data_IF_564250617921
#
_entry.id   IF_564250617921
#
_cell.length_a   1.000
_cell.length_b   1.000
_cell.length_c   1.000
_cell.angle_alpha   90.00
_cell.angle_beta   90.00
_cell.angle_gamma   90.00
#
_symmetry.space_group_name_H-M   'P 1'
#
loop_
_entity.id
_entity.type
_entity.pdbx_description
1 polymer ?
#
# COMPACT_ATOMS: atom_id res chain seq x y z
N UNK A 1 7.46 -8.87 17.14
CA UNK A 1 8.61 -7.74 16.95
C UNK A 1 9.81 -8.11 16.24
N UNK A 2 10.31 -7.79 14.76
CA UNK A 2 11.61 -7.78 14.22
C UNK A 2 12.71 -6.93 15.02
N UNK A 3 13.55 -7.67 15.71
CA UNK A 3 14.59 -6.71 16.21
C UNK A 3 15.28 -6.55 14.74
N UNK A 4 15.24 -4.52 15.07
CA UNK A 4 16.07 -3.83 14.30
C UNK A 4 17.56 -4.24 14.51
N UNK A 5 18.67 -4.72 13.39
CA UNK A 5 19.80 -5.01 13.18
C UNK A 5 20.89 -3.48 13.01
N UNK A 6 22.06 -3.54 13.38
CA UNK A 6 22.26 -2.37 12.97
C UNK A 6 22.27 -1.71 11.67
N UNK A 7 22.21 -2.44 10.68
CA UNK A 7 22.07 -2.86 9.60
C UNK A 7 20.68 -2.28 8.82
N UNK A 8 19.67 -2.34 9.76
CA UNK A 8 18.19 -1.53 9.49
C UNK A 8 18.55 0.01 9.85
N UNK A 9 19.28 0.36 10.47
CA UNK A 9 19.66 1.78 11.02
C UNK A 9 20.45 2.16 10.01
N UNK A 10 20.63 1.78 8.82
CA UNK A 10 22.09 2.60 7.81
C UNK A 10 20.74 2.71 6.73
N UNK A 11 20.89 3.88 6.36
CA UNK A 11 19.25 3.89 5.83
C UNK A 11 19.77 3.16 3.94
N UNK A 12 18.64 2.31 3.65
CA UNK A 12 18.38 1.75 2.48
C UNK A 12 19.45 2.89 1.19
N UNK A 13 19.73 2.41 0.22
CA UNK A 13 20.29 3.04 -0.99
C UNK A 13 19.51 3.88 -1.69
N UNK A 14 19.01 5.30 -0.90
CA UNK A 14 17.94 5.91 -1.41
C UNK A 14 18.15 7.37 -2.26
N UNK A 15 17.63 7.65 -3.16
CA UNK A 15 17.88 8.85 -4.08
C UNK A 15 16.95 10.11 -3.12
N UNK A 16 17.48 10.07 -1.89
CA UNK A 16 17.08 11.50 -0.89
C UNK A 16 17.59 11.67 0.39
N UNK A 17 17.48 12.58 1.06
CA UNK A 17 18.01 12.93 2.24
C UNK A 17 17.28 12.46 3.10
N UNK A 18 16.28 11.41 3.41
CA UNK A 18 15.90 11.38 4.81
C UNK A 18 15.03 10.08 4.59
N UNK A 19 15.40 8.90 5.26
CA UNK A 19 14.59 7.21 4.69
C UNK A 19 13.32 7.29 5.45
N UNK A 20 12.51 8.06 6.06
CA UNK A 20 11.10 8.07 6.56
C UNK A 20 10.20 9.12 5.60
N UNK A 21 10.79 10.61 5.24
CA UNK A 21 10.33 11.62 4.05
C UNK A 21 10.63 10.99 2.33
N UNK A 22 11.48 10.42 2.52
CA UNK A 22 11.39 10.14 0.88
C UNK A 22 11.37 8.40 0.69
N UNK A 23 12.60 7.79 1.37
CA UNK A 23 12.41 6.69 1.15
C UNK A 23 11.17 5.87 1.35
N UNK A 24 10.27 5.90 2.85
CA UNK A 24 9.13 5.43 3.12
C UNK A 24 7.70 6.09 2.57
N UNK A 25 8.05 7.90 2.07
CA UNK A 25 6.93 8.08 0.82
C UNK A 25 7.37 7.18 -0.44
N UNK A 26 8.13 7.34 -1.08
CA UNK A 26 8.31 6.22 -2.39
C UNK A 26 7.81 4.87 -2.29
N UNK A 27 7.80 4.26 -1.08
CA UNK A 27 7.22 3.10 -0.53
C UNK A 27 5.75 2.99 -0.33
N UNK A 28 5.37 4.00 0.31
CA UNK A 28 4.13 4.25 0.46
C UNK A 28 3.28 4.05 -0.85
N UNK A 29 3.54 4.91 -1.78
CA UNK A 29 3.49 5.27 -3.07
C UNK A 29 3.28 4.13 -3.94
N UNK A 30 4.33 3.77 -4.03
CA UNK A 30 4.37 2.30 -4.69
C UNK A 30 4.03 1.08 -4.30
N UNK A 31 3.46 0.78 -2.50
CA UNK A 31 2.46 -0.24 -2.12
C UNK A 31 1.13 0.11 -2.84
N UNK A 32 0.95 2.06 -3.03
CA UNK A 32 -0.76 1.77 -3.28
C UNK A 32 -0.92 2.05 -4.80
N UNK A 33 -0.12 1.93 -5.56
CA UNK A 33 0.07 1.66 -6.92
C UNK A 33 0.28 0.01 -7.20
N UNK A 34 0.37 -0.65 -6.40
CA UNK A 34 0.85 -2.38 -6.21
C UNK A 34 -0.95 -2.72 -5.86
N UNK A 35 -1.28 -2.43 -5.17
CA UNK A 35 -3.12 -2.44 -4.78
C UNK A 35 -3.84 -2.25 -5.40
N UNK A 36 -3.45 -0.83 -6.28
CA UNK A 36 -4.97 0.19 -7.22
C UNK A 36 -4.37 -1.04 -8.71
N UNK A 37 -3.07 -1.79 -8.64
CA UNK A 37 -3.41 -2.71 -10.15
C UNK A 37 -2.96 -1.56 -11.29
N UNK A 38 -3.69 -0.90 -11.62
CA UNK A 38 -3.91 0.12 -12.81
C UNK A 38 -3.26 1.39 -12.72
N UNK A 39 -2.66 2.21 -13.25
CA UNK A 39 -2.30 3.77 -13.95
C UNK A 39 -3.46 4.55 -13.58
N UNK A 40 -3.54 5.68 -12.13
CA UNK A 40 -4.41 5.94 -12.41
C UNK A 40 -4.06 6.77 -13.07
N UNK A 41 -5.93 7.72 -12.83
CA UNK A 41 -6.06 9.22 -13.95
C UNK A 41 -5.84 9.96 -13.41
N UNK A 42 -6.17 10.02 -12.10
CA UNK A 42 -5.69 11.61 -11.10
C UNK A 42 -5.56 10.82 -9.80
N UNK A 43 -4.60 11.49 -9.08
CA UNK A 43 -4.15 11.20 -7.45
C UNK A 43 -4.12 12.49 -6.81
N UNK A 44 -4.74 12.35 -5.38
CA UNK A 44 -5.04 13.41 -4.30
C UNK A 44 -4.22 12.76 -3.57
N UNK A 45 -3.20 13.76 -2.51
CA UNK A 45 -2.17 13.58 -1.63
C UNK A 45 -2.68 14.42 -0.52
N UNK A 46 -3.14 14.21 0.49
CA UNK A 46 -3.59 14.41 1.64
C UNK A 46 -2.52 14.03 2.93
N UNK A 47 -1.51 14.63 3.21
CA UNK A 47 -0.37 14.96 3.87
C UNK A 47 -0.49 15.64 5.11
N UNK A 48 -0.19 15.25 6.31
CA UNK A 48 -0.77 15.37 7.64
C UNK A 48 0.85 15.51 8.68
N UNK A 49 0.50 16.29 9.38
CA UNK A 49 1.63 16.74 10.48
C UNK A 49 2.92 17.04 9.83
N UNK A 50 3.85 16.20 10.71
CA UNK A 50 5.34 16.24 9.73
C UNK A 50 5.65 16.15 8.47
N UNK A 51 4.75 15.58 7.67
CA UNK A 51 4.35 15.54 6.07
C UNK A 51 3.96 16.19 5.92
N UNK A 52 2.97 17.13 5.92
CA UNK A 52 2.43 18.04 6.09
C UNK A 52 3.82 19.63 5.54
N UNK A 53 4.44 19.50 7.12
CA UNK A 53 5.25 20.71 7.21
C UNK A 53 6.79 21.07 6.38
N UNK A 54 7.01 19.57 6.72
CA UNK A 54 8.69 19.23 6.39
C UNK A 54 8.70 18.43 5.12
N UNK A 55 7.22 18.06 4.42
CA UNK A 55 8.07 17.08 2.77
C UNK A 55 8.28 17.44 2.46
N UNK A 56 8.27 18.95 1.78
CA UNK A 56 8.57 19.62 0.36
C UNK A 56 10.37 19.30 0.64
N UNK A 57 10.14 20.10 1.83
CA UNK A 57 12.20 20.24 1.99
C UNK A 57 12.72 18.51 2.16
N UNK A 58 12.00 17.93 2.91
CA UNK A 58 12.34 16.72 2.64
C UNK A 58 11.98 15.33 1.28
N UNK A 59 11.47 15.70 0.49
CA UNK A 59 11.26 14.87 -0.62
C UNK A 59 10.09 14.08 -0.88
N UNK A 60 9.28 14.65 0.20
CA UNK A 60 7.70 13.36 0.75
C UNK A 60 7.01 13.60 -0.61
N UNK A 61 6.76 14.59 -1.06
CA UNK A 61 5.71 14.57 -2.36
C UNK A 61 7.02 13.76 -3.78
N UNK A 62 7.75 14.13 -3.89
CA UNK A 62 8.59 13.60 -5.17
C UNK A 62 8.33 12.13 -5.10
N UNK A 63 8.95 11.64 -3.64
CA UNK A 63 8.32 10.17 -3.17
C UNK A 63 7.15 9.56 -3.40
N UNK A 64 6.36 10.19 -2.63
CA UNK A 64 5.14 9.80 -3.12
C UNK A 64 4.42 9.72 -4.72
N UNK A 65 4.88 10.82 -5.52
CA UNK A 65 4.47 10.47 -6.74
C UNK A 65 5.22 9.76 -7.46
N UNK A 66 6.68 9.31 -7.50
CA UNK A 66 7.71 8.76 -7.93
C UNK A 66 7.00 7.08 -7.35
N UNK A 67 6.43 7.17 -6.38
CA UNK A 67 6.16 5.29 -5.86
C UNK A 67 4.89 4.98 -6.62
N UNK A 68 3.65 6.03 -6.95
CA UNK A 68 2.74 5.74 -7.35
C UNK A 68 3.03 5.59 -9.02
N UNK A 69 4.22 6.62 -9.85
CA UNK A 69 4.44 6.19 -10.80
C UNK A 69 5.45 4.65 -11.27
N UNK A 70 5.62 4.17 -10.21
CA UNK A 70 6.13 2.32 -9.98
C UNK A 70 7.48 2.73 -9.91
N UNK A 71 8.30 3.97 -9.49
CA UNK A 71 9.71 4.38 -9.48
C UNK A 71 10.09 3.60 -7.59
N UNK A 72 11.15 3.04 -7.88
CA UNK A 72 12.25 2.05 -6.38
C UNK A 72 12.77 3.36 -5.55
N UNK A 73 13.32 3.19 -4.42
CA UNK A 73 14.03 3.92 -3.91
C UNK A 73 15.17 4.54 -4.25
N UNK A 74 15.57 3.98 -4.78
CA UNK A 74 16.88 4.41 -5.33
C UNK A 74 16.88 4.73 -7.08
N UNK A 75 16.24 5.09 -7.49
CA UNK A 75 15.74 5.75 -8.53
C UNK A 75 15.88 7.11 -8.47
N UNK A 76 17.16 7.32 -9.68
CA UNK A 76 17.26 8.92 -9.95
C UNK A 76 16.81 10.01 -9.85
N UNK A 77 15.45 9.15 -11.02
CA UNK A 77 14.58 10.44 -11.55
C UNK A 77 13.00 10.91 -10.86
N UNK A 78 13.24 10.85 -9.10
CA UNK A 78 13.15 11.28 -8.11
C UNK A 78 13.13 12.65 -7.81
N UNK A 79 15.11 12.93 -8.04
CA UNK A 79 14.89 14.41 -7.52
C UNK A 79 14.37 15.57 -8.58
N UNK A 80 13.92 15.12 -9.82
CA UNK A 80 13.50 16.24 -10.80
C UNK A 80 11.99 15.01 -11.31
N UNK A 81 11.38 14.46 -10.23
CA UNK A 81 10.07 13.24 -10.71
C UNK A 81 8.88 14.55 -11.39
N UNK A 82 8.70 15.77 -10.75
CA UNK A 82 7.39 17.01 -11.63
C UNK A 82 8.16 17.40 -12.60
N UNK A 83 9.18 17.44 -13.27
CA UNK A 83 9.43 17.80 -14.77
C UNK A 83 9.70 16.62 -15.58
N UNK A 84 8.94 15.68 -15.21
CA UNK A 84 9.58 14.27 -15.92
C UNK A 84 8.29 13.77 -16.80
N UNK A 85 8.77 12.88 -17.92
CA UNK A 85 7.31 12.69 -19.05
C UNK A 85 6.20 11.93 -18.30
N UNK A 86 6.65 11.17 -17.33
CA UNK A 86 5.81 9.95 -16.51
C UNK A 86 5.35 10.63 -15.60
N UNK A 87 5.54 11.82 -14.91
CA UNK A 87 4.24 12.53 -14.33
C UNK A 87 3.24 13.24 -14.73
N UNK A 88 3.65 13.88 -16.15
CA UNK A 88 2.73 14.67 -16.84
C UNK A 88 1.65 13.45 -17.61
N UNK A 89 1.95 11.61 -17.33
CA UNK A 89 0.67 11.39 -17.43
C UNK A 89 -0.37 11.43 -16.54
N UNK A 90 -0.15 11.79 -15.26
CA UNK A 90 -1.76 11.72 -14.31
C UNK A 90 -1.59 13.32 -14.14
N UNK A 91 -2.65 13.25 -13.93
CA UNK A 91 -3.10 14.61 -12.87
C UNK A 91 -2.40 14.55 -11.40
N UNK A 92 -2.42 15.32 -10.43
CA UNK A 92 -1.93 14.81 -9.17
C UNK A 92 -2.24 16.42 -8.18
N UNK A 93 -2.22 16.01 -7.03
CA UNK A 93 -2.52 17.20 -5.87
C UNK A 93 -2.39 16.99 -5.12
N UNK A 94 -1.64 18.11 -4.42
CA UNK A 94 -0.85 17.48 -2.53
C UNK A 94 -1.76 18.80 -2.04
N UNK A 95 -2.64 18.09 -0.93
CA UNK A 95 -3.32 19.03 0.29
C UNK A 95 -2.28 18.62 1.68
N UNK A 96 -2.19 19.97 2.28
CA UNK A 96 -1.62 19.84 3.62
C UNK A 96 -2.65 19.94 4.84
N UNK A 97 -2.32 18.79 6.03
CA UNK A 97 -3.63 18.93 7.01
C UNK A 97 -2.32 19.19 8.47
N UNK A 98 -2.84 19.75 9.26
CA UNK A 98 -3.06 19.27 10.42
C UNK A 98 -3.88 18.51 11.37
N UNK A 99 -3.37 16.88 11.74
CA UNK A 99 -4.37 15.93 12.57
C UNK A 99 -3.52 15.62 13.47
N UNK A 100 -3.12 16.09 14.84
CA UNK A 100 -2.65 15.24 15.61
C UNK A 100 -3.39 13.65 16.49
N UNK A 101 -4.05 13.62 15.68
CA UNK A 101 -4.63 12.29 15.77
C UNK A 101 -3.78 11.07 15.27
N UNK A 102 -3.14 11.88 13.84
CA UNK A 102 -2.71 10.75 12.94
C UNK A 102 -1.18 10.53 13.49
N UNK A 103 -0.46 9.62 12.57
CA UNK A 103 0.75 9.58 13.15
C UNK A 103 1.18 10.73 12.17
N UNK A 104 2.65 11.10 12.72
CA UNK A 104 3.34 12.52 12.17
C UNK A 104 3.66 12.40 11.01
N UNK A 105 4.12 10.97 10.18
CA UNK A 105 4.29 10.73 8.62
C UNK A 105 3.24 10.09 7.91
N UNK A 106 1.89 10.65 7.75
CA UNK A 106 0.97 10.03 7.81
C UNK A 106 0.45 10.78 6.23
N UNK A 107 -0.21 10.10 5.05
CA UNK A 107 -0.91 10.24 4.12
C UNK A 107 -2.32 9.69 3.63
N UNK A 108 -2.88 10.47 3.23
CA UNK A 108 -3.95 9.38 2.60
C UNK A 108 -3.98 9.86 0.95
N UNK A 109 -4.17 8.91 0.60
CA UNK A 109 -3.62 9.07 -1.02
C UNK A 109 -4.97 8.18 -1.91
N UNK A 110 -5.62 9.54 -2.48
CA UNK A 110 -6.73 8.83 -3.01
C UNK A 110 -6.56 8.81 -4.61
N UNK A 111 -7.04 8.18 -5.51
CA UNK A 111 -6.48 6.94 -6.98
C UNK A 111 -8.20 7.25 -7.26
N UNK A 112 -7.77 8.25 -8.73
CA UNK A 112 -9.07 7.77 -9.26
C UNK A 112 -8.90 7.36 -10.60
N UNK A 113 -9.46 6.72 -11.71
CA UNK A 113 -9.66 6.37 -12.50
C UNK A 113 -10.86 5.36 -13.21
N UNK A 114 -10.31 3.75 -13.29
CA UNK A 114 -11.33 3.17 -13.78
C UNK A 114 -12.28 2.59 -12.78
N UNK A 115 -11.94 3.29 -11.42
CA UNK A 115 -12.42 2.58 -9.67
C UNK A 115 -11.90 3.77 -9.11
N UNK A 116 -12.45 3.73 -7.93
CA UNK A 116 -12.12 5.06 -7.02
C UNK A 116 -11.60 4.22 -5.62
N UNK A 117 -10.00 4.59 -5.41
CA UNK A 117 -9.66 3.98 -4.48
C UNK A 117 -9.01 5.13 -3.47
N UNK A 118 -9.57 4.88 -2.04
CA UNK A 118 -8.61 5.49 -1.20
C UNK A 118 -7.58 4.21 -0.06
N UNK A 119 -6.30 5.36 -0.19
CA UNK A 119 -5.39 4.23 0.76
C UNK A 119 -4.81 5.20 2.14
N UNK A 120 -4.61 4.75 2.99
CA UNK A 120 -3.93 5.30 4.21
C UNK A 120 -2.53 4.69 4.56
N UNK A 121 -1.96 5.78 4.77
CA UNK A 121 -0.77 4.56 4.94
C UNK A 121 0.25 5.61 6.05
N UNK A 122 1.01 4.87 6.35
CA UNK A 122 2.28 6.16 7.74
C UNK A 122 3.27 5.69 7.31
N UNK A 123 4.34 6.38 7.36
CA UNK A 123 5.87 5.87 7.32
C UNK A 123 6.45 6.14 8.85
N UNK A 124 6.43 4.61 9.08
CA UNK A 124 7.24 4.44 10.68
C UNK A 124 8.36 4.54 11.23
N UNK A 125 9.11 5.31 10.13
CA UNK A 125 10.94 4.96 10.79
C UNK A 125 11.83 4.17 9.78
N UNK A 126 12.68 4.81 9.34
CA UNK A 126 13.66 3.97 8.54
C UNK A 126 13.77 3.31 7.50
N UNK A 127 12.75 4.12 6.38
CA UNK A 127 12.00 3.36 5.13
C UNK A 127 10.66 2.53 5.12
N UNK A 128 10.47 2.01 6.33
CA UNK A 128 9.13 1.20 6.55
C UNK A 128 8.10 1.51 6.49
N UNK A 129 7.07 1.09 6.20
CA UNK A 129 5.84 2.20 6.18
C UNK A 129 4.33 1.18 6.78
N UNK A 130 3.60 1.47 6.82
CA UNK A 130 2.27 0.62 7.27
C UNK A 130 0.84 1.04 6.79
N UNK A 131 0.34 0.36 6.01
CA UNK A 131 -0.69 1.38 5.24
C UNK A 131 -1.91 0.48 6.17
N UNK A 132 -3.24 1.52 6.81
CA UNK A 132 -3.80 1.48 8.10
C UNK A 132 -5.42 1.22 7.51
N UNK A 133 -5.20 1.62 6.28
CA UNK A 133 -6.95 1.80 5.77
C UNK A 133 -6.94 1.71 4.37
N UNK A 134 -7.84 0.53 3.46
CA UNK A 134 -8.06 0.75 2.22
C UNK A 134 -9.48 0.86 2.14
N UNK A 135 -9.95 2.01 1.68
CA UNK A 135 -11.13 2.46 1.34
C UNK A 135 -11.96 2.69 3.04
N UNK A 136 -13.17 1.59 3.24
CA UNK A 136 -13.56 1.63 4.67
C UNK A 136 -13.02 0.72 5.81
N UNK A 137 -12.57 -0.43 4.97
CA UNK A 137 -11.61 -1.31 6.13
C UNK A 137 -10.74 -0.79 6.25
N UNK A 138 -10.60 -1.37 7.80
CA UNK A 138 -8.98 -1.31 8.28
C UNK A 138 -8.11 -2.56 7.67
N UNK A 139 -6.62 -2.47 7.84
CA UNK A 139 -6.01 -3.06 7.31
C UNK A 139 -4.39 -3.15 8.13
N UNK A 140 -3.79 -3.99 7.95
CA UNK A 140 -2.05 -3.44 8.24
C UNK A 140 -1.38 -4.43 7.67
N UNK A 141 -0.95 -3.41 6.59
CA UNK A 141 0.07 -3.88 5.39
C UNK A 141 1.54 -3.08 5.70
N UNK A 142 2.63 -4.08 5.89
CA UNK A 142 4.12 -3.38 5.56
C UNK A 142 4.50 -3.41 4.94
N UNK A 143 3.75 -4.41 3.47
CA UNK A 143 4.39 -4.63 1.75
C UNK A 143 6.02 -5.79 2.26
N UNK A 144 6.04 -6.26 3.13
CA UNK A 144 6.88 -7.41 3.45
C UNK A 144 6.67 -8.54 3.32
N UNK A 145 5.34 -8.74 2.69
CA UNK A 145 4.89 -9.74 2.56
C UNK A 145 4.04 -10.03 1.37
N UNK A 146 3.93 -10.72 0.45
CA UNK A 146 3.26 -11.21 -0.69
C UNK A 146 1.90 -10.94 0.00
N UNK A 147 1.00 -10.44 -0.36
CA UNK A 147 -0.56 -10.19 -0.03
C UNK A 147 -1.94 -10.57 -0.80
N UNK A 148 -2.87 -11.42 -0.61
CA UNK A 148 -4.16 -11.04 -1.12
C UNK A 148 -4.67 -10.21 -0.25
N UNK A 149 -5.31 -9.05 -0.67
CA UNK A 149 -6.53 -8.71 -0.19
C UNK A 149 -7.63 -8.92 -0.96
N UNK A 150 -9.16 -9.39 -0.31
CA UNK A 150 -9.95 -9.45 -0.71
C UNK A 150 -11.55 -8.92 -0.33
N UNK A 151 -12.50 -8.32 -0.61
CA UNK A 151 -13.74 -8.29 -0.28
C UNK A 151 -14.72 -8.68 -0.42
N UNK A 152 -15.20 -9.44 0.39
CA UNK A 152 -16.51 -10.33 0.22
C UNK A 152 -17.63 -9.88 1.07
N UNK A 153 -19.00 -10.20 0.75
CA UNK A 153 -20.34 -10.87 1.77
C UNK A 153 -19.46 -11.24 3.21
N UNK A 154 -19.99 -10.71 4.05
CA UNK A 154 -19.82 -11.11 5.43
C UNK A 154 -20.41 -12.10 5.43
N UNK A 155 -20.22 -13.35 5.36
CA UNK A 155 -21.22 -14.83 5.67
C UNK A 155 -19.79 -15.89 6.34
N UNK A 156 -20.72 -17.08 7.03
CA UNK A 156 -20.47 -18.08 6.91
C UNK A 156 -19.60 -19.21 6.00
N UNK A 157 -18.07 -19.08 6.40
CA UNK A 157 -17.59 -20.08 5.46
C UNK A 157 -16.83 -19.54 4.86
N UNK A 158 -16.87 -18.10 4.01
CA UNK A 158 -15.81 -17.08 3.55
C UNK A 158 -14.20 -17.74 3.74
N UNK A 159 -13.97 -17.63 4.91
CA UNK A 159 -12.73 -17.39 5.45
C UNK A 159 -12.27 -19.33 4.82
N UNK A 160 -12.98 -19.82 5.51
CA UNK A 160 -12.78 -21.51 5.10
C UNK A 160 -12.58 -22.02 3.80
N UNK A 161 -13.16 -21.45 2.93
CA UNK A 161 -13.50 -21.45 1.64
C UNK A 161 -12.05 -21.00 0.67
N UNK A 162 -11.51 -19.59 1.27
CA UNK A 162 -10.82 -19.17 0.56
C UNK A 162 -9.31 -19.81 1.06
N UNK A 163 -9.16 -19.85 2.34
CA UNK A 163 -8.17 -20.95 2.78
C UNK A 163 -7.38 -21.97 2.01
N UNK A 164 -8.80 -22.57 1.99
CA UNK A 164 -9.00 -23.91 1.31
C UNK A 164 -8.34 -23.84 -0.67
N UNK A 165 -8.21 -22.79 -0.66
CA UNK A 165 -8.01 -22.33 -2.29
C UNK A 165 -6.23 -22.23 -2.17
N UNK A 166 -5.46 -21.53 -1.29
CA UNK A 166 -4.38 -21.46 -0.84
C UNK A 166 -3.81 -22.96 -0.28
N UNK A 167 -4.47 -23.58 0.16
CA UNK A 167 -4.01 -25.14 0.88
C UNK A 167 -3.93 -25.84 0.09
N UNK A 168 -4.59 -26.02 -1.01
CA UNK A 168 -4.81 -26.81 -2.34
C UNK A 168 -3.92 -26.64 -3.31
N UNK A 169 -3.07 -25.09 -2.92
CA UNK A 169 -1.89 -24.58 -3.98
C UNK A 169 -0.78 -24.84 -2.92
N UNK A 170 -0.64 -25.77 -1.74
CA UNK A 170 0.34 -25.49 -0.88
C UNK A 170 1.21 -24.35 -0.64
N UNK A 171 0.46 -23.24 -0.20
CA UNK A 171 0.62 -22.52 0.05
C UNK A 171 0.56 -21.83 1.41
N UNK A 172 1.61 -21.56 1.91
CA UNK A 172 1.62 -21.32 3.93
C UNK A 172 1.30 -19.61 3.88
N UNK A 173 0.17 -19.46 5.00
CA UNK A 173 -0.13 -18.13 5.39
C UNK A 173 0.25 -17.57 6.54
N UNK A 174 1.08 -16.61 6.33
CA UNK A 174 2.12 -15.97 7.08
C UNK A 174 1.03 -15.16 8.37
N UNK A 175 -0.21 -14.33 8.02
CA UNK A 175 -1.04 -14.06 8.78
C UNK A 175 -2.43 -13.83 8.11
N UNK A 176 -3.26 -13.75 8.47
CA UNK A 176 -4.66 -13.32 8.16
C UNK A 176 -5.37 -12.52 8.98
N UNK A 177 -5.91 -11.58 8.59
CA UNK A 177 -6.75 -10.46 9.27
C UNK A 177 -7.86 -10.11 8.34
N UNK A 178 -8.92 -10.40 8.97
CA UNK A 178 -10.32 -9.35 8.84
C UNK A 178 -11.06 -8.25 9.10
N UNK A 179 -11.75 -7.39 8.44
CA UNK A 179 -12.65 -6.62 9.42
C UNK A 179 -14.16 -6.21 8.42
N UNK A 180 -15.02 -6.14 9.35
CA UNK A 180 -15.84 -6.02 8.39
C UNK A 180 -16.58 -4.57 8.40
N UNK A 181 -17.45 -4.09 7.42
CA UNK A 181 -18.50 -3.16 8.02
C UNK A 181 -19.40 -3.17 9.36
N UNK A 182 -20.38 -4.46 8.90
CA UNK A 182 -21.29 -4.49 9.79
C UNK A 182 -21.63 -5.96 9.26
N UNK A 183 -22.23 -6.71 10.55
CA UNK A 183 -22.57 -7.89 10.61
C UNK A 183 -23.47 -8.60 9.22
N UNK A 184 -22.95 -9.54 8.62
CA UNK A 184 -23.82 -9.65 6.85
C UNK A 184 -23.36 -8.36 6.32
N UNK A 185 -22.87 -7.41 6.13
CA UNK A 185 -22.58 -6.61 5.18
C UNK A 185 -20.97 -6.85 4.74
N UNK A 186 -20.30 -5.86 3.83
CA UNK A 186 -19.05 -6.26 3.63
C UNK A 186 -17.93 -6.45 4.33
N UNK A 187 -16.72 -6.96 3.86
CA UNK A 187 -15.82 -7.27 4.69
C UNK A 187 -14.52 -7.59 3.92
N UNK A 188 -13.73 -7.22 4.49
CA UNK A 188 -11.95 -7.69 3.80
C UNK A 188 -11.20 -8.43 4.42
N UNK A 189 -10.30 -9.53 3.74
CA UNK A 189 -9.41 -10.14 4.42
C UNK A 189 -8.46 -9.69 3.32
N UNK A 190 -7.54 -9.66 4.69
CA UNK A 190 -6.10 -9.37 3.97
C UNK A 190 -5.35 -10.73 4.59
N UNK A 191 -4.34 -11.56 3.62
CA UNK A 191 -3.90 -12.72 3.96
C UNK A 191 -2.50 -12.52 3.42
N UNK A 192 -1.57 -12.50 4.55
CA UNK A 192 -0.28 -12.30 4.07
C UNK A 192 0.26 -14.02 3.68
N UNK A 193 1.10 -13.93 2.51
CA UNK A 193 1.18 -15.81 2.44
C UNK A 193 3.13 -15.34 2.14
N UNK A 194 3.36 -16.40 2.67
CA UNK A 194 5.21 -17.19 1.99
C UNK A 194 5.19 -17.60 0.57
N UNK A 195 6.03 -17.09 -0.29
CA UNK A 195 6.10 -17.35 -1.46
C UNK A 195 5.55 -16.70 -2.88
N UNK A 196 5.55 -17.05 -3.69
CA UNK A 196 4.39 -16.21 -4.97
C UNK A 196 3.28 -17.47 -5.08
N UNK A 197 2.14 -16.17 -5.29
CA UNK A 197 0.88 -17.01 -5.90
C UNK A 197 0.72 -17.30 -7.05
N UNK A 198 0.53 -18.03 -7.73
CA UNK A 198 -0.18 -18.30 -9.14
C UNK A 198 -1.36 -17.54 -9.55
N UNK A 199 -1.35 -16.73 -10.82
CA UNK A 199 -2.35 -15.94 -10.96
C UNK A 199 -3.31 -16.73 -11.00
N UNK A 200 -3.53 -17.74 -11.51
CA UNK A 200 -4.68 -18.90 -11.46
C UNK A 200 -5.58 -19.09 -10.16
N UNK A 201 -4.58 -19.22 -8.85
CA UNK A 201 -5.30 -19.26 -7.57
C UNK A 201 -6.48 -17.90 -7.55
N UNK A 202 -5.67 -16.93 -7.88
CA UNK A 202 -6.49 -15.14 -7.37
C UNK A 202 -7.72 -15.33 -7.97
N UNK A 203 -7.69 -15.53 -9.47
CA UNK A 203 -8.54 -15.72 -10.43
C UNK A 203 -9.62 -16.67 -9.89
N UNK A 204 -9.22 -18.19 -9.38
CA UNK A 204 -9.99 -18.84 -8.77
C UNK A 204 -11.09 -18.33 -7.54
N UNK A 205 -10.30 -17.24 -6.68
CA UNK A 205 -11.22 -17.03 -5.32
C UNK A 205 -12.02 -16.21 -5.93
N UNK A 206 -11.44 -15.29 -6.80
CA UNK A 206 -12.40 -14.12 -7.78
C UNK A 206 -13.52 -14.69 -8.23
N UNK A 207 -13.47 -15.59 -8.78
CA UNK A 207 -14.49 -16.52 -9.20
C UNK A 207 -15.74 -16.86 -8.64
N UNK A 208 -14.97 -17.27 -6.89
CA UNK A 208 -16.12 -17.56 -5.53
C UNK A 208 -17.80 -16.85 -5.76
N UNK A 209 -18.37 -17.14 -5.02
CA UNK A 209 -19.93 -16.49 -5.06
C UNK A 209 -19.51 -15.67 -3.80
N UNK A 210 -20.18 -14.57 -3.91
CA UNK A 210 -19.79 -13.14 -2.62
C UNK A 210 -18.43 -12.51 -2.72
N UNK A 211 -17.56 -12.78 -3.59
CA UNK A 211 -16.27 -12.18 -3.94
C UNK A 211 -16.51 -11.31 -4.60
N UNK A 212 -16.31 -9.47 -4.21
CA UNK A 212 -16.61 -8.73 -4.76
C UNK A 212 -15.21 -7.94 -5.25
N UNK A 213 -13.82 -8.29 -4.89
CA UNK A 213 -12.67 -7.75 -5.10
C UNK A 213 -11.48 -8.61 -4.62
N UNK A 214 -10.66 -8.71 -5.60
CA UNK A 214 -9.13 -9.94 -5.26
C UNK A 214 -8.49 -9.28 -5.87
N UNK A 215 -7.61 -8.60 -4.99
CA UNK A 215 -5.96 -8.21 -5.39
C UNK A 215 -4.86 -8.87 -4.95
N UNK A 216 -3.55 -9.42 -6.02
CA UNK A 216 -2.29 -9.85 -5.36
C UNK A 216 -1.44 -9.04 -5.42
N UNK A 217 -0.91 -8.59 -4.27
CA UNK A 217 -0.01 -7.23 -4.27
C UNK A 217 1.33 -8.25 -3.78
N UNK A 218 2.38 -7.94 -4.42
CA UNK A 218 3.89 -8.75 -4.48
C UNK A 218 4.14 -7.69 -3.19
N UNK A 219 5.24 -8.27 -2.53
CA UNK A 219 5.96 -7.27 -1.48
C UNK A 219 6.99 -6.53 -2.20
N UNK A 220 6.94 -5.39 -1.48
CA UNK A 220 8.37 -4.87 -2.02
C UNK A 220 9.41 -4.97 -1.93
N UNK A 221 10.43 -4.89 -2.75
CA UNK A 221 11.50 -5.31 -2.74
C UNK A 221 12.49 -4.08 -1.67
N UNK A 222 13.38 -4.56 -1.19
CA UNK A 222 14.48 -3.86 -0.44
C UNK A 222 15.24 -3.03 -1.22
#
# INVERSE_FOLDING_TARGET
>A
MKKSTLFDIISPIMAGPSSSHTAGAVRLGLLARNIYKKTPQKVVFKLYNSYAHTGKGHGTDKGLLAGILGLKVDDRRIKNIFDSEIAKQIEYKFEYYDNFRRHPNSVDIELYGEYNMKICGDSVGAGEILITKINDFNVSLSGDYNTLIIVYKDKPGMISSVTAQLQGANINIASLSCDRSAKGQDASMIICIDGNLKEEIAENIEKMDDIYFVTYVKKLES
#
